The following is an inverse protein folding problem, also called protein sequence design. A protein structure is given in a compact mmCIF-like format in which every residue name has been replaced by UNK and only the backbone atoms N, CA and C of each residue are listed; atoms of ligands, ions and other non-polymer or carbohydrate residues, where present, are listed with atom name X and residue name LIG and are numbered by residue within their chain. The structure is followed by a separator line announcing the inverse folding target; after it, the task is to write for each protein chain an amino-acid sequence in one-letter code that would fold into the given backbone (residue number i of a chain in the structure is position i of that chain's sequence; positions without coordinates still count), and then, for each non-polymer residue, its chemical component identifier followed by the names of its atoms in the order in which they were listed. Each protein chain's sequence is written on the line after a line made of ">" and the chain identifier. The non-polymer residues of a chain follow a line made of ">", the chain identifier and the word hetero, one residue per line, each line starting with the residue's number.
data_IF_781236330906
#
_entry.id   IF_781236330906
#
_cell.length_a   1.000
_cell.length_b   1.000
_cell.length_c   1.000
_cell.angle_alpha   90.00
_cell.angle_beta   90.00
_cell.angle_gamma   90.00
#
_symmetry.space_group_name_H-M   'P 1'
#
loop_
_entity.id
_entity.type
_entity.pdbx_description
1 polymer ?
#
# COMPACT_ATOMS: atom_id res chain seq x y z
N UNK A 1 10.97 16.72 -7.09
CA UNK A 1 10.13 16.75 -6.04
C UNK A 1 9.96 17.89 -5.05
N UNK A 2 9.62 18.24 -4.33
CA UNK A 2 9.71 19.91 -3.87
C UNK A 2 10.09 18.93 -2.05
N UNK A 3 10.96 19.79 -1.48
CA UNK A 3 10.91 19.48 0.02
C UNK A 3 9.65 19.48 1.10
N UNK A 4 8.74 20.28 0.92
CA UNK A 4 7.72 19.41 1.38
C UNK A 4 6.82 19.25 1.04
N UNK A 5 7.12 18.36 0.06
CA UNK A 5 6.60 16.64 -0.51
C UNK A 5 7.08 15.95 0.26
N UNK A 6 8.88 16.08 0.49
CA UNK A 6 9.08 15.06 1.08
C UNK A 6 9.12 14.83 2.84
N UNK A 7 9.01 16.32 3.20
CA UNK A 7 8.54 16.11 5.04
C UNK A 7 7.11 15.48 5.38
N UNK A 8 6.40 15.86 4.24
CA UNK A 8 4.86 15.30 4.24
C UNK A 8 4.99 13.90 4.04
N UNK A 9 5.79 13.30 3.45
CA UNK A 9 5.87 11.46 3.07
C UNK A 9 6.46 11.52 4.47
N UNK A 10 7.70 11.95 5.42
CA UNK A 10 8.35 11.52 6.33
C UNK A 10 7.23 12.14 7.42
N UNK A 11 6.62 13.11 7.45
CA UNK A 11 5.79 13.36 8.70
C UNK A 11 4.07 12.13 9.07
N UNK A 12 3.67 11.83 7.80
CA UNK A 12 3.32 10.85 7.42
C UNK A 12 3.73 9.42 8.09
N UNK A 13 4.86 8.88 7.36
CA UNK A 13 5.20 7.38 7.82
C UNK A 13 6.08 7.53 8.73
N UNK A 14 6.92 8.26 9.20
CA UNK A 14 7.89 8.02 10.12
C UNK A 14 7.88 7.49 11.57
N UNK A 15 8.48 6.45 11.80
CA UNK A 15 8.21 5.97 12.82
C UNK A 15 7.35 4.20 12.93
N UNK A 16 6.51 4.02 11.61
CA UNK A 16 5.97 2.85 11.19
C UNK A 16 6.81 1.66 10.79
N UNK A 17 6.34 0.45 11.42
CA UNK A 17 6.81 -0.78 11.23
C UNK A 17 6.08 -1.10 9.46
N UNK A 18 6.92 -1.47 8.72
CA UNK A 18 7.35 -1.75 7.42
C UNK A 18 8.04 -3.22 7.07
N UNK A 19 7.34 -3.85 5.84
CA UNK A 19 8.05 -5.13 5.16
C UNK A 19 8.55 -4.19 3.82
N UNK A 20 9.62 -5.04 3.19
CA UNK A 20 10.01 -4.99 1.97
C UNK A 20 9.86 -5.94 0.98
N UNK A 21 8.83 -6.41 0.25
CA UNK A 21 9.47 -7.53 -1.05
C UNK A 21 9.31 -7.20 -2.04
N UNK A 22 10.87 -7.81 -2.74
CA UNK A 22 11.72 -7.48 -3.76
C UNK A 22 12.12 -8.53 -4.61
N UNK A 23 11.45 -8.75 -6.12
CA UNK A 23 11.87 -9.07 -7.22
C UNK A 23 12.45 -8.26 -8.52
N UNK A 24 13.77 -8.87 -8.71
CA UNK A 24 14.36 -7.73 -9.72
C UNK A 24 14.53 -6.77 -9.75
N UNK A 25 14.30 -6.10 -10.58
CA UNK A 25 14.17 -4.57 -10.20
C UNK A 25 13.09 -3.91 -9.66
N UNK A 26 11.65 -4.10 -9.07
CA UNK A 26 11.33 -3.81 -8.71
C UNK A 26 10.54 -4.40 -7.05
N UNK A 27 10.28 -3.43 -6.42
CA UNK A 27 9.81 -3.70 -5.38
C UNK A 27 8.81 -3.05 -4.26
N UNK A 28 7.98 -3.50 -3.42
CA UNK A 28 6.87 -3.36 -2.77
C UNK A 28 7.33 -2.71 -1.02
N UNK A 29 7.40 -2.05 -0.65
CA UNK A 29 6.80 -1.28 0.75
C UNK A 29 5.25 -1.66 1.52
N UNK A 30 4.90 -2.58 2.32
CA UNK A 30 4.34 -2.39 2.86
C UNK A 30 4.27 -2.32 4.77
N UNK A 31 3.37 -1.26 4.96
CA UNK A 31 2.90 -1.37 7.02
C UNK A 31 2.45 -2.44 7.38
N UNK A 32 2.91 -2.98 8.65
CA UNK A 32 2.44 -4.06 9.15
C UNK A 32 2.12 -3.71 10.55
N UNK A 33 2.31 -2.51 10.91
CA UNK A 33 1.43 -1.93 12.34
C UNK A 33 0.40 -1.00 12.41
N UNK A 34 0.35 -0.06 11.03
CA UNK A 34 -0.63 0.85 10.87
C UNK A 34 -1.58 0.56 9.21
N UNK A 35 -3.06 0.21 9.80
CA UNK A 35 -3.98 0.36 8.64
C UNK A 35 -4.08 1.60 7.61
N UNK A 36 -4.06 2.57 7.94
CA UNK A 36 -4.58 3.77 7.38
C UNK A 36 -3.50 4.10 5.63
N UNK A 37 -1.99 3.58 6.30
CA UNK A 37 -1.03 3.61 4.87
C UNK A 37 -0.73 2.61 3.95
N UNK A 38 -0.77 3.35 2.91
CA UNK A 38 -0.95 2.80 1.62
C UNK A 38 0.95 1.96 1.39
N UNK A 39 0.77 1.10 0.56
CA UNK A 39 1.88 0.65 0.15
C UNK A 39 2.65 1.24 -0.73
N UNK A 40 3.91 1.41 -0.90
CA UNK A 40 4.96 2.16 -2.23
C UNK A 40 5.59 1.33 -3.07
N UNK A 41 5.42 1.76 -3.76
CA UNK A 41 6.67 0.69 -5.17
C UNK A 41 7.44 1.05 -5.32
N UNK A 42 8.34 0.56 -6.05
CA UNK A 42 9.76 0.90 -6.34
C UNK A 42 10.39 0.36 -7.41
N UNK A 43 11.15 1.06 -8.30
CA UNK A 43 12.03 0.62 -9.55
C UNK A 43 12.96 0.83 -9.65
N UNK A 44 14.42 0.03 -9.27
CA UNK A 44 15.45 0.17 -9.87
C UNK A 44 16.12 0.60 -11.00
N UNK A 45 16.27 1.49 -11.42
CA UNK A 45 16.97 2.34 -12.44
C UNK A 45 18.96 2.79 -12.01
N UNK A 46 19.32 3.20 -13.39
CA UNK A 46 20.55 3.34 -12.68
C UNK A 46 20.99 3.76 -11.76
N UNK A 47 19.99 5.36 -11.71
CA UNK A 47 20.11 6.20 -10.12
C UNK A 47 19.74 5.72 -9.02
N UNK A 48 19.70 3.93 -8.81
CA UNK A 48 19.20 3.74 -7.46
C UNK A 48 17.33 3.01 -7.88
N UNK A 49 17.20 3.25 -6.59
CA UNK A 49 15.46 2.71 -6.48
C UNK A 49 15.06 4.25 -6.11
N UNK A 50 13.81 3.98 -6.80
CA UNK A 50 12.80 5.32 -7.41
C UNK A 50 12.07 5.06 -6.94
N UNK A 51 10.73 5.64 -6.22
CA UNK A 51 9.38 5.89 -6.25
C UNK A 51 8.65 5.94 -7.44
N UNK A 52 7.73 4.12 -7.53
CA UNK A 52 7.15 4.38 -8.89
C UNK A 52 5.92 5.31 -8.82
N UNK A 53 5.73 6.18 -8.92
CA UNK A 53 4.36 7.22 -8.72
C UNK A 53 3.09 6.50 -9.84
N UNK A 54 3.85 6.04 -11.02
CA UNK A 54 2.45 5.48 -11.41
C UNK A 54 1.78 4.32 -11.55
N UNK A 55 2.85 3.64 -10.60
CA UNK A 55 2.10 1.98 -9.78
C UNK A 55 1.99 2.78 -8.91
N UNK A 56 1.85 3.68 -8.03
CA UNK A 56 1.12 4.32 -6.65
C UNK A 56 -0.34 4.72 -7.19
N UNK A 57 -0.48 4.97 -8.40
CA UNK A 57 -1.82 5.47 -8.68
C UNK A 57 -2.48 4.57 -9.05
N UNK A 58 -2.01 3.36 -9.88
CA UNK A 58 -2.54 2.74 -10.28
C UNK A 58 -3.44 1.40 -9.42
N UNK A 59 -2.27 1.27 -9.24
CA UNK A 59 -2.43 0.13 -8.04
C UNK A 59 -3.16 0.32 -7.03
N UNK A 60 -3.17 0.95 -5.93
CA UNK A 60 -3.92 1.97 -5.17
C UNK A 60 -4.97 2.30 -5.44
N UNK A 61 -6.37 2.15 -4.54
CA UNK A 61 -7.40 2.89 -4.54
C UNK A 61 -7.52 3.47 -2.98
N UNK A 62 -7.58 4.64 -2.86
CA UNK A 62 -7.71 5.10 -1.39
C UNK A 62 -9.42 5.29 -1.06
N UNK A 63 -10.04 4.88 -0.14
CA UNK A 63 -10.62 5.20 0.68
C UNK A 63 -10.81 6.33 1.93
N UNK A 64 -11.87 7.14 1.86
CA UNK A 64 -12.52 8.02 2.88
C UNK A 64 -14.02 7.30 3.01
N UNK A 65 -13.99 7.20 4.45
CA UNK A 65 -15.41 6.53 5.39
C UNK A 65 -15.31 5.53 5.15
N UNK A 66 -14.60 4.15 4.56
CA UNK A 66 -14.78 2.57 4.60
C UNK A 66 -13.91 2.31 5.55
N UNK A 67 -14.25 0.63 6.06
CA UNK A 67 -13.95 -0.12 6.69
C UNK A 67 -12.69 -0.49 6.14
N UNK A 68 -11.98 0.09 5.00
CA UNK A 68 -10.42 0.20 5.18
C UNK A 68 -10.38 1.65 4.32
N UNK A 69 -9.09 2.05 4.47
CA UNK A 69 -8.63 3.38 3.87
C UNK A 69 -7.51 3.37 2.69
N UNK A 70 -7.65 1.72 2.05
CA UNK A 70 -7.23 1.98 0.64
C UNK A 70 -7.54 -0.13 0.55
N UNK A 71 -7.52 0.50 -0.47
CA UNK A 71 -7.58 -1.30 -1.43
C UNK A 71 -6.59 -1.32 -2.51
N UNK A 72 -6.19 -2.29 -3.01
CA UNK A 72 -5.45 -2.99 -3.91
C UNK A 72 -6.10 -3.63 -5.33
N UNK A 73 -5.69 -2.84 -5.86
CA UNK A 73 -6.05 -3.14 -7.53
C UNK A 73 -5.02 -3.18 -8.50
N UNK A 74 -4.06 -3.47 -8.33
CA UNK A 74 -2.90 -4.01 -9.30
C UNK A 74 -3.67 -5.44 -10.24
N UNK A 75 -3.31 -5.46 -11.61
CA UNK A 75 -3.66 -6.50 -12.16
C UNK A 75 -2.27 -7.08 -13.55
N UNK A 76 -1.98 -7.93 -13.12
CA UNK A 76 -0.96 -8.51 -14.05
C UNK A 76 0.38 -7.93 -14.00
N UNK A 77 0.53 -6.88 -13.36
CA UNK A 77 1.78 -6.17 -13.40
C UNK A 77 2.82 -6.75 -12.56
N UNK A 78 4.24 -6.07 -12.56
CA UNK A 78 5.33 -6.74 -11.76
C UNK A 78 5.06 -6.93 -10.17
N UNK A 79 4.58 -5.89 -10.07
CA UNK A 79 4.27 -5.91 -8.50
C UNK A 79 3.21 -6.38 -7.74
N UNK A 80 2.49 -6.58 -8.85
CA UNK A 80 0.94 -7.45 -8.52
C UNK A 80 1.99 -9.32 -8.99
N UNK A 81 2.97 -9.70 -9.05
CA UNK A 81 3.68 -10.80 -9.15
C UNK A 81 4.31 -11.04 -7.97
N UNK A 82 5.01 -9.72 -7.76
CA UNK A 82 5.51 -9.80 -6.31
C UNK A 82 4.70 -10.44 -4.96
N UNK A 83 3.40 -9.63 -4.93
CA UNK A 83 2.75 -9.73 -3.88
C UNK A 83 1.60 -10.81 -4.29
N UNK A 84 1.80 -11.46 -5.53
CA UNK A 84 0.28 -12.58 -6.09
C UNK A 84 0.13 -13.56 -4.60
N UNK A 85 1.24 -14.49 -4.10
CA UNK A 85 0.78 -15.32 -2.80
C UNK A 85 0.80 -14.31 -1.53
N UNK A 86 0.31 -13.25 -1.39
CA UNK A 86 0.82 -12.04 -0.40
C UNK A 86 -0.70 -11.63 -0.15
N UNK A 87 -1.66 -11.44 -1.21
CA UNK A 87 -2.88 -10.70 -1.97
C UNK A 87 -3.88 -11.34 -1.75
N UNK A 88 -4.53 -10.75 -0.21
CA UNK A 88 -5.97 -10.99 0.77
C UNK A 88 -7.22 -10.53 0.32
N UNK A 89 -8.02 -11.14 0.00
CA UNK A 89 -9.73 -10.48 -0.28
C UNK A 89 -9.65 -10.06 1.49
N UNK A 90 -10.58 -9.27 1.93
CA UNK A 90 -10.71 -8.52 2.91
C UNK A 90 -12.24 -8.48 3.41
N UNK A 91 -12.52 -7.49 2.05
CA UNK A 91 -14.72 -7.59 2.21
C UNK A 91 -14.49 -6.95 0.32
N UNK A 92 -15.66 -7.83 0.39
CA UNK A 92 -16.49 -8.06 -0.87
C UNK A 92 -15.32 -7.58 -2.32
N UNK A 93 -15.04 -6.19 -2.08
CA UNK A 93 -13.90 -6.28 -3.23
C UNK A 93 -12.44 -5.93 -3.29
N UNK A 94 -12.34 -5.30 -1.43
CA UNK A 94 -11.03 -4.44 -1.36
C UNK A 94 -9.86 -6.29 -0.73
N UNK A 95 -8.91 -5.54 -1.87
CA UNK A 95 -7.65 -6.72 -1.76
C UNK A 95 -6.76 -5.94 -0.94
N UNK A 96 -5.89 -6.36 0.12
CA UNK A 96 -4.65 -6.15 0.71
C UNK A 96 -3.96 -6.98 0.72
N UNK A 97 -2.43 -6.67 1.19
CA UNK A 97 -1.21 -7.61 1.60
C UNK A 97 -1.33 -8.02 3.10
N UNK A 98 -1.49 -9.45 2.79
CA UNK A 98 -1.89 -10.26 3.88
C UNK A 98 -1.20 -10.22 5.23
N UNK A 99 0.47 -10.25 5.18
CA UNK A 99 1.48 -9.94 6.01
C UNK A 99 1.37 -8.10 6.54
N UNK A 100 0.27 -7.32 5.78
CA UNK A 100 -0.09 -6.28 6.25
C UNK A 100 -0.88 -6.05 7.41
N UNK A 101 -0.79 -4.50 7.96
CA UNK A 101 -2.08 -4.25 8.93
C UNK A 101 -3.49 -4.11 8.29
N UNK A 102 -4.15 -4.99 8.05
CA UNK A 102 -5.55 -5.16 7.57
C UNK A 102 -6.28 -4.56 9.17
N UNK A 103 -6.36 -4.58 10.08
CA UNK A 103 -7.57 -3.89 10.97
C UNK A 103 -8.74 -2.90 10.44
N UNK A 104 -9.69 -3.43 10.31
CA UNK A 104 -11.24 -2.50 10.07
C UNK A 104 -10.48 -0.92 10.69
N UNK A 105 -11.19 0.20 10.29
CA UNK A 105 -10.99 1.29 11.03
C UNK A 105 -12.32 1.17 11.36
N UNK A 106 -12.15 1.81 12.89
CA UNK A 106 -13.21 2.09 13.75
C UNK A 106 -14.41 2.99 12.91
N UNK A 107 -14.96 3.03 11.39
CA UNK A 107 -15.98 3.75 11.16
C UNK A 107 -17.64 3.45 11.77
N UNK A 108 -18.45 4.27 12.16
CA UNK A 108 -19.48 3.95 13.40
C UNK A 108 -20.00 2.64 12.55
N UNK A 109 -20.38 1.90 13.65
CA UNK A 109 -21.23 1.07 13.65
C UNK A 109 -22.63 0.64 12.46
N UNK A 110 -22.22 -0.04 11.51
CA UNK A 110 -23.20 -0.70 10.38
C UNK A 110 -24.32 -1.61 11.22
N UNK A 111 -25.10 -1.18 10.95
CA UNK A 111 -26.54 -2.18 11.98
C UNK A 111 -26.03 -3.47 11.69
N UNK A 112 -25.65 -4.51 11.59
CA UNK A 112 -25.69 -5.78 11.48
C UNK A 112 -27.21 -6.32 10.69
N UNK A 113 -27.17 -5.95 8.90
CA UNK A 113 -28.52 -6.76 8.48
C UNK A 113 -28.42 -8.30 8.72
#
# INVERSE_FOLDING_TARGET
>A
MSRAYFDFILFQEHGRAYKVDSQGNVAVLYFTNDPMVVPHFFAKGPMGWQMDIAAEVRNVAAYVGGLYSWCYRGQGDDYTKILANKLVRKYRYCVRVGDGDNRMLPVLNLPSS
#
